data_IF_751079857962
#
_entry.id   IF_751079857962
#
_cell.length_a   1.000
_cell.length_b   1.000
_cell.length_c   1.000
_cell.angle_alpha   90.00
_cell.angle_beta   90.00
_cell.angle_gamma   90.00
#
_symmetry.space_group_name_H-M   'P 1'
#
loop_
_entity.id
_entity.type
_entity.pdbx_description
1 polymer ?
#
# COMPACT_ATOMS: atom_id res chain seq x y z
N UNK A 1 -0.22 1.46 20.17
CA UNK A 1 -0.68 1.36 19.20
C UNK A 1 0.62 1.37 17.72
N UNK A 2 0.96 -0.33 17.24
CA UNK A 2 1.88 -0.51 16.58
C UNK A 2 1.42 0.07 15.14
N UNK A 3 2.70 0.21 13.91
CA UNK A 3 2.17 0.17 12.82
C UNK A 3 2.15 -0.65 11.80
N UNK A 4 1.09 -1.25 11.25
CA UNK A 4 0.66 -2.44 9.80
C UNK A 4 1.06 -1.46 8.98
N UNK A 5 1.22 -2.61 8.01
CA UNK A 5 1.35 -1.92 6.34
C UNK A 5 -0.08 -3.29 5.99
N UNK A 6 -0.86 -2.86 5.30
CA UNK A 6 -1.41 -4.02 4.85
C UNK A 6 -1.36 -4.27 2.93
N UNK A 7 -1.05 -4.90 2.84
CA UNK A 7 -0.64 -5.20 1.18
C UNK A 7 -1.75 -6.38 0.84
N UNK A 8 -2.52 -5.69 -0.42
CA UNK A 8 -3.63 -5.65 -1.24
C UNK A 8 -3.48 -7.06 -2.15
N UNK A 9 -3.52 -8.31 -2.44
CA UNK A 9 -4.18 -8.55 -3.77
C UNK A 9 -4.48 -8.17 -4.71
N UNK A 10 -3.87 -8.20 -6.02
CA UNK A 10 -4.33 -8.03 -7.42
C UNK A 10 -5.93 -7.17 -7.03
N UNK A 11 -5.60 -6.27 -7.19
CA UNK A 11 -6.84 -4.72 -6.57
C UNK A 11 -5.73 -3.72 -8.23
N UNK A 12 -6.51 -2.90 -8.71
CA UNK A 12 -6.18 -2.06 -10.00
C UNK A 12 -5.46 -3.01 -10.88
N UNK A 13 -5.62 -3.83 -11.53
CA UNK A 13 -4.76 -4.57 -12.34
C UNK A 13 -5.86 -5.44 -13.36
N UNK A 14 -5.49 -5.58 -14.27
CA UNK A 14 -5.99 -6.55 -15.55
C UNK A 14 -7.83 -6.93 -15.37
N UNK A 15 -8.23 -5.26 -15.09
CA UNK A 15 -9.78 -5.74 -15.25
C UNK A 15 -10.48 -6.02 -14.16
N UNK A 16 -9.62 -6.33 -13.35
CA UNK A 16 -10.39 -7.04 -11.58
C UNK A 16 -10.79 -5.91 -10.74
N UNK A 17 -11.32 -4.79 -11.54
CA UNK A 17 -12.09 -3.54 -10.56
C UNK A 17 -11.38 -2.49 -9.97
N UNK A 18 -11.73 -1.65 -10.61
CA UNK A 18 -11.02 -0.08 -8.98
C UNK A 18 -11.48 -0.10 -7.82
N UNK A 19 -10.17 -0.32 -7.28
CA UNK A 19 -10.41 0.27 -5.66
C UNK A 19 -9.55 1.78 -5.77
N UNK A 20 -10.37 2.96 -5.59
CA UNK A 20 -9.74 4.13 -4.91
C UNK A 20 -8.88 3.75 -4.02
N UNK A 21 -7.65 4.45 -4.00
CA UNK A 21 -6.58 4.68 -2.99
C UNK A 21 -7.36 5.49 -1.76
N UNK A 22 -8.67 6.17 -1.94
CA UNK A 22 -9.82 7.17 -1.08
C UNK A 22 -10.83 6.21 -0.25
N UNK A 23 -10.63 5.56 -1.08
CA UNK A 23 -12.49 4.26 -0.68
C UNK A 23 -11.48 3.11 1.06
N UNK A 24 -10.29 2.70 -0.03
CA UNK A 24 -9.50 1.98 0.98
C UNK A 24 -8.92 2.52 1.98
N UNK A 25 -8.60 4.14 2.10
CA UNK A 25 -8.63 4.67 3.29
C UNK A 25 -9.47 4.61 3.95
N UNK A 26 -10.84 4.75 3.71
CA UNK A 26 -11.96 5.39 4.27
C UNK A 26 -12.44 3.86 4.71
N UNK A 27 -12.42 2.95 4.29
CA UNK A 27 -12.79 1.59 4.65
C UNK A 27 -11.59 1.55 6.13
N UNK A 28 -10.40 1.72 5.99
CA UNK A 28 -9.27 1.29 7.27
C UNK A 28 -10.24 2.18 8.25
N UNK A 29 -10.43 4.07 7.93
CA UNK A 29 -10.81 4.58 9.06
C UNK A 29 -12.12 4.13 9.96
N UNK A 30 -13.21 3.63 8.77
CA UNK A 30 -14.74 2.91 9.30
C UNK A 30 -14.46 2.13 9.94
N UNK A 31 -13.10 1.34 10.20
CA UNK A 31 -12.86 0.18 11.18
C UNK A 31 -11.74 0.28 12.19
N UNK A 32 -11.45 1.67 12.41
CA UNK A 32 -11.15 2.10 13.81
C UNK A 32 -9.41 2.00 13.91
N UNK A 33 -8.73 2.01 12.44
CA UNK A 33 -7.77 2.29 12.35
C UNK A 33 -7.63 3.37 12.55
N UNK A 34 -5.97 3.84 12.69
CA UNK A 34 -5.68 5.47 13.53
C UNK A 34 -4.60 5.50 12.46
N UNK A 35 -4.44 6.53 12.03
CA UNK A 35 -2.92 7.32 10.74
C UNK A 35 -3.17 6.77 9.70
N UNK A 36 -4.01 6.97 8.92
CA UNK A 36 -4.50 5.80 7.58
C UNK A 36 -3.58 6.70 6.50
N UNK A 37 -2.50 5.84 5.92
CA UNK A 37 -2.01 6.47 5.01
C UNK A 37 -1.89 5.77 3.64
N UNK A 38 -2.50 5.87 2.08
CA UNK A 38 -2.30 4.78 1.44
C UNK A 38 -0.81 4.87 0.57
N UNK A 39 -0.38 4.33 -0.23
CA UNK A 39 0.53 4.13 -1.45
C UNK A 39 0.66 3.67 -2.36
N UNK A 40 0.73 4.14 -3.75
CA UNK A 40 0.51 3.86 -4.82
C UNK A 40 -0.67 3.24 -5.31
N UNK A 41 -1.29 3.05 -6.85
CA UNK A 41 -2.35 2.16 -6.80
C UNK A 41 -2.67 0.87 -6.48
N UNK A 42 -1.18 0.00 -6.33
CA UNK A 42 -1.26 -0.90 -6.13
C UNK A 42 -2.01 -1.86 -5.23
N UNK A 43 -2.61 -1.06 -4.14
CA UNK A 43 -3.26 -1.51 -2.62
C UNK A 43 -2.47 -1.74 -1.64
N UNK A 44 -1.58 -0.34 -1.49
CA UNK A 44 -0.90 -0.46 0.16
C UNK A 44 -1.28 0.67 1.15
N UNK A 45 -1.72 0.25 2.15
CA UNK A 45 -1.98 1.01 3.11
C UNK A 45 -1.38 0.96 4.84
N UNK A 46 -0.38 1.81 5.44
CA UNK A 46 -0.04 1.76 6.49
C UNK A 46 -1.08 2.37 7.67
N UNK A 47 -1.19 1.85 8.38
CA UNK A 47 -2.24 2.24 9.87
C UNK A 47 -1.86 1.96 11.50
N UNK A 48 -1.94 2.64 11.78
CA UNK A 48 -2.30 2.34 13.35
C UNK A 48 -3.36 1.31 13.82
N UNK A 49 -3.29 0.39 14.36
CA UNK A 49 -4.29 -0.71 14.99
C UNK A 49 -3.69 -1.18 16.58
N UNK A 50 -4.40 -1.22 17.65
CA UNK A 50 -4.90 -2.32 18.64
C UNK A 50 -5.32 -3.58 18.21
N UNK A 51 -5.48 -4.26 17.18
CA UNK A 51 -5.69 -5.22 16.86
C UNK A 51 -4.11 -6.07 16.27
N UNK A 52 -4.03 -7.17 16.36
CA UNK A 52 -3.35 -8.36 15.77
C UNK A 52 -3.02 -7.83 14.68
N UNK A 53 -2.16 -8.28 13.77
CA UNK A 53 -1.80 -8.57 12.05
C UNK A 53 -3.28 -9.28 11.38
N UNK A 54 -3.23 -10.28 11.92
CA UNK A 54 -4.43 -11.52 11.19
C UNK A 54 -5.69 -10.83 11.43
N UNK A 55 -6.05 -10.45 12.79
CA UNK A 55 -7.33 -9.68 13.21
C UNK A 55 -7.67 -8.53 12.19
N UNK A 56 -6.64 -7.83 11.94
CA UNK A 56 -6.49 -6.38 11.15
C UNK A 56 -6.48 -7.41 9.69
N UNK A 57 -5.98 -8.34 9.24
CA UNK A 57 -6.18 -8.65 7.77
C UNK A 57 -7.63 -8.93 7.49
N UNK A 58 -8.11 -9.91 8.57
CA UNK A 58 -8.83 -10.68 8.14
C UNK A 58 -10.35 -9.11 8.26
N UNK A 59 -10.53 -8.37 9.03
CA UNK A 59 -11.41 -7.26 9.18
C UNK A 59 -11.44 -6.65 7.82
N UNK A 60 -9.86 -5.91 7.28
CA UNK A 60 -10.26 -4.98 6.25
C UNK A 60 -10.39 -6.41 4.66
N UNK A 61 -10.36 -7.66 4.62
CA UNK A 61 -10.50 -8.43 3.67
C UNK A 61 -11.95 -8.49 3.95
N UNK A 62 -12.81 -8.68 4.98
CA UNK A 62 -14.29 -9.08 4.89
C UNK A 62 -14.36 -7.12 4.21
N UNK A 63 -14.23 -6.07 4.54
CA UNK A 63 -14.61 -4.59 4.57
C UNK A 63 -14.60 -4.45 2.91
N UNK A 64 -13.05 -5.00 2.22
CA UNK A 64 -12.87 -4.71 0.71
C UNK A 64 -13.59 -5.90 0.01
N UNK A 65 -14.45 -7.16 0.82
CA UNK A 65 -15.01 -7.82 -0.01
C UNK A 65 -16.81 -7.29 0.16
N UNK A 66 -17.09 -6.54 1.01
CA UNK A 66 -18.66 -6.14 0.78
C UNK A 66 -18.44 -4.94 0.11
N UNK A 67 -16.95 -4.07 -0.09
CA UNK A 67 -17.16 -2.70 -0.78
C UNK A 67 -16.95 -3.53 -2.63
N UNK A 68 -16.19 -4.22 -2.61
CA UNK A 68 -15.95 -4.48 -4.07
C UNK A 68 -16.55 -5.68 -4.68
N UNK A 69 -17.62 -6.33 -4.02
CA UNK A 69 -18.45 -7.11 -4.16
C UNK A 69 -17.78 -8.77 -4.90
N UNK A 70 -15.99 -8.59 -4.16
CA UNK A 70 -16.00 -10.37 -4.29
C UNK A 70 -14.65 -10.14 -3.48
N UNK A 71 -14.13 -11.74 -3.18
CA UNK A 71 -12.88 -11.71 -2.63
C UNK A 71 -11.59 -10.74 -2.93
N UNK A 72 -10.71 -10.23 -1.68
CA UNK A 72 -9.79 -9.64 -1.77
C UNK A 72 -8.70 -10.26 -0.45
N UNK A 73 -7.75 -10.74 -1.16
CA UNK A 73 -6.70 -11.16 0.01
C UNK A 73 -5.91 -9.95 0.34
N UNK A 74 -5.69 -10.08 1.47
CA UNK A 74 -5.12 -9.38 2.55
C UNK A 74 -3.14 -9.85 3.31
N UNK A 75 -2.49 -9.22 3.18
CA UNK A 75 -1.51 -9.96 3.78
C UNK A 75 -1.20 -8.74 4.98
N UNK A 76 -1.31 -8.53 6.32
CA UNK A 76 -0.56 -7.78 6.97
C UNK A 76 1.17 -8.02 7.44
N UNK A 77 2.18 -6.77 7.25
CA UNK A 77 3.02 -6.63 8.06
C UNK A 77 3.32 -5.78 8.78
N UNK A 78 4.18 -5.95 10.11
CA UNK A 78 4.42 -4.77 10.75
C UNK A 78 5.84 -4.11 10.51
N UNK A 79 5.95 -2.86 10.85
CA UNK A 79 7.52 -2.13 10.03
C UNK A 79 8.60 -2.92 9.97
N UNK A 80 8.50 -3.70 11.40
CA UNK A 80 10.14 -4.33 11.75
C UNK A 80 10.20 -5.58 10.58
N UNK A 81 9.24 -6.64 10.43
CA UNK A 81 8.81 -7.50 9.59
C UNK A 81 9.42 -7.20 7.82
N UNK A 82 9.19 -5.81 7.42
CA UNK A 82 9.20 -5.02 6.45
C UNK A 82 10.79 -5.12 6.28
N UNK A 83 11.44 -4.42 7.25
CA UNK A 83 13.12 -3.88 7.35
C UNK A 83 13.75 -5.42 7.44
N UNK A 84 13.17 -6.33 8.27
CA UNK A 84 13.79 -8.11 8.24
C UNK A 84 14.20 -8.45 6.55
N UNK A 85 12.59 -7.90 5.68
CA UNK A 85 12.71 -8.41 4.41
C UNK A 85 13.73 -7.47 3.49
N UNK A 86 13.53 -6.52 3.93
CA UNK A 86 15.09 -5.46 3.21
C UNK A 86 16.22 -5.98 3.26
N UNK A 87 16.64 -6.21 5.07
CA UNK A 87 17.65 -6.64 5.44
C UNK A 87 18.49 -8.21 4.71
N UNK A 88 17.44 -9.18 4.57
CA UNK A 88 17.24 -10.24 4.33
C UNK A 88 17.99 -10.29 2.58
N UNK A 89 17.28 -9.07 1.72
CA UNK A 89 17.61 -9.54 0.57
C UNK A 89 18.65 -9.81 -0.26
N UNK A 90 18.75 -11.05 -0.96
CA UNK A 90 19.80 -11.44 -1.51
C UNK A 90 20.38 -11.01 -2.82
N UNK A 91 19.90 -10.18 -3.32
CA UNK A 91 20.21 -9.04 -4.55
C UNK A 91 20.27 -7.59 -4.16
N UNK A 92 21.55 -7.18 -3.17
CA UNK A 92 22.14 -6.40 -2.79
C UNK A 92 22.83 -4.87 -4.15
N UNK A 93 23.27 -5.91 -5.06
CA UNK A 93 23.76 -4.83 -6.11
C UNK A 93 22.74 -5.08 -7.48
N UNK A 94 21.70 -5.69 -7.73
CA UNK A 94 20.12 -5.48 -8.55
C UNK A 94 19.71 -4.40 -8.52
N UNK A 95 19.36 -3.57 -9.98
CA UNK A 95 18.69 -2.38 -9.65
C UNK A 95 17.30 -3.04 -8.87
N UNK A 96 17.04 -1.91 -7.58
CA UNK A 96 15.47 -2.69 -7.46
C UNK A 96 14.23 -2.46 -7.58
N UNK A 97 14.30 -1.96 -8.39
CA UNK A 97 13.01 -2.00 -9.80
C UNK A 97 12.53 -3.44 -10.38
N UNK A 98 14.13 -4.19 -10.56
CA UNK A 98 14.03 -5.54 -10.81
C UNK A 98 13.93 -6.46 -9.62
N UNK A 99 13.81 -6.53 -8.62
CA UNK A 99 13.78 -7.03 -7.52
C UNK A 99 12.51 -7.35 -6.80
N UNK A 100 11.71 -8.17 -7.03
CA UNK A 100 10.20 -8.13 -5.93
C UNK A 100 10.14 -9.27 -5.09
N UNK A 101 9.64 -8.59 -4.26
CA UNK A 101 9.35 -10.04 -3.27
C UNK A 101 7.92 -10.21 -3.14
N UNK A 102 7.86 -11.30 -3.10
CA UNK A 102 6.55 -11.57 -2.65
C UNK A 102 6.04 -11.87 -1.42
N UNK A 103 5.30 -11.62 -1.10
CA UNK A 103 5.09 -12.00 0.50
C UNK A 103 3.65 -12.77 0.58
N UNK A 104 3.90 -14.01 1.04
CA UNK A 104 3.04 -15.05 1.37
C UNK A 104 2.34 -14.87 2.93
N UNK A 105 1.41 -15.56 2.69
CA UNK A 105 0.21 -15.83 3.48
C UNK A 105 0.63 -16.87 4.51
N UNK A 106 1.10 -17.98 4.11
CA UNK A 106 1.90 -19.05 4.90
C UNK A 106 3.16 -19.08 5.05
N UNK A 107 3.86 -19.44 5.61
CA UNK A 107 5.31 -20.05 5.12
C UNK A 107 5.76 -20.71 3.48
N UNK A 108 6.49 -20.33 3.66
CA UNK A 108 7.20 -20.92 1.88
C UNK A 108 7.61 -22.11 2.27
N UNK A 109 6.52 -23.08 1.03
CA UNK A 109 7.20 -24.96 1.41
C UNK A 109 8.27 -24.68 1.05
N UNK A 110 9.39 -25.95 1.63
CA UNK A 110 10.39 -26.61 1.32
C UNK A 110 10.26 -27.17 -0.07
N UNK A 111 11.49 -26.94 -0.69
CA UNK A 111 11.16 -27.41 -2.14
C UNK A 111 10.47 -26.61 -3.12
N UNK A 112 10.34 -25.38 -2.70
CA UNK A 112 9.64 -24.30 -3.91
C UNK A 112 10.24 -24.31 -5.23
N UNK A 113 11.45 -24.45 -5.11
CA UNK A 113 12.26 -24.05 -6.46
C UNK A 113 12.21 -24.96 -7.39
N UNK A 114 12.23 -26.51 -7.10
CA UNK A 114 11.92 -27.56 -8.02
C UNK A 114 10.60 -27.69 -8.14
N UNK A 115 9.77 -26.73 -8.03
CA UNK A 115 8.52 -26.64 -8.30
C UNK A 115 8.42 -25.33 -10.15
N UNK A 116 9.76 -24.90 -9.84
CA UNK A 116 9.46 -23.65 -10.81
C UNK A 116 9.64 -23.74 -12.47
N UNK A 117 8.90 -23.20 -12.93
CA UNK A 117 8.75 -23.31 -14.49
C UNK A 117 9.08 -22.30 -15.29
N UNK A 118 9.46 -22.23 -16.61
CA UNK A 118 9.62 -20.97 -17.55
C UNK A 118 10.50 -20.18 -17.48
N UNK A 119 11.79 -20.12 -15.88
CA UNK A 119 12.83 -18.91 -15.71
C UNK A 119 13.55 -18.62 -17.16
N UNK A 120 13.72 -17.70 -17.40
CA UNK A 120 14.63 -17.07 -18.39
C UNK A 120 15.88 -15.83 -17.72
N UNK A 121 16.64 -16.48 -17.43
CA UNK A 121 17.66 -15.51 -16.15
C UNK A 121 16.88 -15.29 -14.96
N UNK A 122 15.74 -15.89 -14.22
CA UNK A 122 15.21 -15.36 -13.34
C UNK A 122 15.83 -15.99 -11.87
N UNK A 123 16.20 -15.25 -11.19
CA UNK A 123 16.69 -16.13 -9.97
C UNK A 123 15.42 -15.81 -8.65
N UNK A 124 15.35 -16.80 -8.52
CA UNK A 124 14.17 -16.90 -6.86
C UNK A 124 14.89 -18.04 -6.01
N UNK A 125 14.81 -16.74 -4.67
CA UNK A 125 15.57 -17.16 -3.70
C UNK A 125 14.01 -17.22 -2.32
N UNK A 126 13.91 -18.59 -2.16
CA UNK A 126 12.56 -18.65 -0.78
C UNK A 126 13.50 -18.19 0.48
N UNK A 127 12.48 -16.83 1.46
CA UNK A 127 12.51 -16.58 2.01
C UNK A 127 11.34 -17.58 3.55
N UNK A 128 11.54 -17.22 4.73
CA UNK A 128 10.38 -17.89 5.56
C UNK A 128 9.42 -17.75 5.36
N UNK A 129 8.39 -16.24 5.08
CA UNK A 129 7.52 -16.04 4.68
C UNK A 129 7.41 -14.90 3.10
N UNK A 130 8.32 -15.10 2.46
CA UNK A 130 8.76 -14.20 1.96
C UNK A 130 9.42 -15.04 0.44
N UNK A 131 9.21 -14.53 -0.79
CA UNK A 131 10.28 -15.07 -1.99
C UNK A 131 10.87 -13.84 -2.85
N UNK A 132 12.01 -13.90 -3.20
CA UNK A 132 12.49 -12.71 -3.47
C UNK A 132 12.78 -13.32 -4.89
N UNK A 133 12.78 -12.59 -5.89
CA UNK A 133 12.78 -12.56 -6.77
C UNK A 133 13.44 -11.61 -7.84
N UNK A 134 14.62 -12.42 -8.42
CA UNK A 134 15.10 -10.78 -9.49
C UNK A 134 14.84 -11.34 -10.99
N UNK A 135 14.38 -10.13 -11.37
CA UNK A 135 13.90 -10.47 -13.36
C UNK A 135 15.08 -9.21 -13.57
N UNK A 136 16.09 -9.80 -14.53
CA UNK A 136 16.77 -9.35 -15.52
C UNK A 136 16.54 -8.52 -16.52
N UNK A 137 15.46 -9.18 -17.17
CA UNK A 137 15.08 -8.36 -18.65
C UNK A 137 12.95 -7.98 -17.74
N UNK A 138 13.54 -7.52 -16.19
CA UNK A 138 12.30 -7.13 -16.15
C UNK A 138 10.83 -8.16 -16.11
N UNK A 139 9.73 -8.13 -14.62
CA UNK A 139 8.25 -8.96 -14.87
C UNK A 139 7.56 -8.84 -15.88
N UNK A 140 7.39 -7.90 -16.71
CA UNK A 140 6.09 -7.80 -17.60
C UNK A 140 6.48 -8.79 -19.01
N UNK A 141 7.98 -9.29 -18.82
CA UNK A 141 8.19 -10.35 -20.13
C UNK A 141 8.60 -11.85 -19.09
N UNK A 142 8.95 -11.90 -18.18
CA UNK A 142 8.60 -13.49 -17.66
C UNK A 142 7.84 -14.09 -17.90
N UNK A 143 8.14 -15.17 -18.01
CA UNK A 143 7.29 -16.66 -18.28
C UNK A 143 7.44 -17.27 -17.02
N UNK A 144 8.34 -16.95 -15.90
CA UNK A 144 8.54 -17.89 -14.66
C UNK A 144 6.93 -18.16 -14.14
N UNK A 145 6.96 -19.32 -13.52
CA UNK A 145 5.28 -19.60 -12.88
C UNK A 145 6.15 -20.42 -11.44
N UNK A 146 5.36 -19.93 -10.85
CA UNK A 146 5.75 -20.46 -9.33
C UNK A 146 4.72 -21.46 -8.94
N UNK A 147 5.36 -22.78 -8.18
CA UNK A 147 4.33 -23.47 -7.57
C UNK A 147 2.79 -23.24 -6.96
N UNK A 148 1.49 -23.55 -7.39
CA UNK A 148 0.57 -23.15 -6.53
C UNK A 148 0.31 -23.57 -5.25
N UNK A 149 1.41 -24.53 -4.62
CA UNK A 149 1.43 -24.75 -3.40
C UNK A 149 2.10 -23.25 -2.45
N UNK A 150 2.59 -22.46 -3.04
CA UNK A 150 2.96 -21.01 -2.69
C UNK A 150 1.69 -20.24 -1.97
N UNK A 151 0.72 -21.00 -2.40
CA UNK A 151 -0.62 -20.26 -1.68
C UNK A 151 -0.55 -18.63 -2.10
N UNK A 152 -1.51 -17.68 -1.35
CA UNK A 152 -1.78 -16.58 -1.36
C UNK A 152 -0.84 -15.50 -1.12
N UNK A 153 -0.02 -15.25 -2.28
CA UNK A 153 0.91 -14.17 -2.03
C UNK A 153 0.68 -12.89 -2.99
N UNK A 154 1.40 -12.20 -2.59
CA UNK A 154 1.00 -10.68 -3.37
C UNK A 154 2.70 -10.14 -3.63
N UNK A 155 2.84 -9.65 -4.84
CA UNK A 155 4.36 -8.98 -4.57
C UNK A 155 4.42 -7.50 -4.66
N UNK A 156 5.77 -7.22 -4.26
CA UNK A 156 5.85 -5.48 -4.27
C UNK A 156 6.90 -5.27 -4.90
N UNK A 157 7.99 -4.70 -5.62
CA UNK A 157 9.64 -4.76 -5.50
C UNK A 157 9.92 -3.91 -4.32
N UNK A 158 10.86 -4.18 -4.54
CA UNK A 158 11.67 -3.76 -3.23
C UNK A 158 11.94 -2.16 -3.03
N UNK A 159 11.40 -1.20 -4.17
CA UNK A 159 11.35 0.20 -3.80
C UNK A 159 10.33 0.44 -2.60
N UNK A 160 9.54 -0.60 -3.37
CA UNK A 160 7.78 -0.44 -2.61
C UNK A 160 7.72 -0.38 -1.36
N UNK A 161 8.32 -1.57 -1.28
CA UNK A 161 8.93 -2.43 0.36
C UNK A 161 9.81 -1.27 1.12
N UNK A 162 10.86 -0.84 0.68
CA UNK A 162 11.33 -0.01 0.94
C UNK A 162 10.35 1.83 1.92
N UNK A 163 9.64 2.02 1.06
CA UNK A 163 8.81 2.94 0.86
C UNK A 163 7.81 2.66 2.26
N UNK A 164 7.63 1.70 1.98
CA UNK A 164 6.53 1.31 3.55
C UNK A 164 7.07 1.05 4.16
N UNK A 165 7.83 0.24 4.87
CA UNK A 165 9.14 0.23 5.77
C UNK A 165 9.31 1.89 6.33
N UNK A 166 9.98 2.84 5.46
CA UNK A 166 9.87 4.24 5.91
C UNK A 166 8.61 4.77 6.56
N UNK A 167 7.72 4.54 5.65
CA UNK A 167 5.90 5.46 6.23
C UNK A 167 5.78 4.62 7.25
N UNK A 168 5.93 3.26 7.93
CA UNK A 168 5.46 2.61 9.14
C UNK A 168 6.47 2.66 10.07
N UNK A 169 7.44 3.15 10.16
CA UNK A 169 8.45 3.76 11.11
C UNK A 169 8.10 5.13 11.54
N UNK A 170 8.09 6.14 10.07
CA UNK A 170 7.37 7.50 10.35
C UNK A 170 6.75 7.42 11.53
N UNK A 171 5.87 6.70 11.55
CA UNK A 171 4.27 6.75 12.62
C UNK A 171 4.66 6.75 13.91
N UNK A 172 5.82 6.75 13.97
CA UNK A 172 5.81 7.25 15.61
C UNK A 172 5.88 8.51 15.78
N UNK A 173 5.70 9.99 15.15
CA UNK A 173 5.58 11.16 15.12
C UNK A 173 4.26 11.41 14.70
N UNK A 174 3.35 12.32 15.83
CA UNK A 174 1.82 12.41 15.06
C UNK A 174 2.56 13.82 14.06
N UNK A 175 1.75 13.80 13.13
CA UNK A 175 1.73 14.64 12.38
C UNK A 175 0.70 15.58 12.39
N UNK A 176 0.61 17.34 13.21
CA UNK A 176 0.16 18.02 13.32
C UNK A 176 -0.93 18.10 12.41
N UNK A 177 -2.32 18.00 12.40
CA UNK A 177 -3.27 18.54 11.50
C UNK A 177 -3.60 19.60 11.79
N UNK A 178 -3.10 19.84 10.19
CA UNK A 178 -3.27 21.10 9.63
C UNK A 178 -4.50 21.91 10.06
N UNK A 179 -5.09 22.58 11.28
CA UNK A 179 -6.14 23.16 11.30
C UNK A 179 -6.85 23.99 10.02
N UNK A 180 -8.12 23.39 9.82
CA UNK A 180 -8.59 24.62 8.63
C UNK A 180 -8.75 25.84 9.06
N UNK A 181 -7.94 26.47 7.59
CA UNK A 181 -7.61 27.52 7.80
C UNK A 181 -9.24 28.53 8.19
N UNK A 182 -9.65 29.86 9.01
CA UNK A 182 -10.58 30.13 9.04
C UNK A 182 -10.92 31.08 7.99
N UNK A 183 -12.09 30.81 7.28
CA UNK A 183 -12.89 31.30 6.05
C UNK A 183 -12.37 33.05 6.55
N UNK A 184 -12.01 33.52 5.27
CA UNK A 184 -11.95 34.81 5.25
C UNK A 184 -13.18 35.82 5.08
N UNK A 185 -13.42 36.30 6.11
CA UNK A 185 -14.89 37.17 6.65
C UNK A 185 -14.85 37.96 5.61
N UNK A 186 -15.86 37.99 4.71
CA UNK A 186 -16.09 39.01 3.36
C UNK A 186 -16.36 40.44 4.37
N UNK A 187 -15.82 41.76 4.05
CA UNK A 187 -15.77 42.99 4.42
C UNK A 187 -16.75 43.34 3.39
N UNK A 188 -17.93 44.12 4.17
CA UNK A 188 -19.67 44.31 3.56
C UNK A 188 -18.87 45.69 2.99
N UNK A 189 -19.32 45.39 1.21
CA UNK A 189 -19.11 46.71 0.60
C UNK A 189 -19.18 47.97 1.15
N UNK A 190 -18.77 49.19 1.13
CA UNK A 190 -18.88 50.45 1.06
C UNK A 190 -20.07 50.86 -0.15
N UNK A 191 -21.24 51.39 0.62
CA UNK A 191 -22.26 52.18 0.28
C UNK A 191 -21.68 53.51 -0.88
N UNK A 192 -21.91 53.39 -1.65
CA UNK A 192 -21.66 54.52 -2.68
C UNK A 192 -22.45 55.86 -2.12
N UNK A 193 -21.64 56.95 -2.03
CA UNK A 193 -22.49 58.49 -1.72
C UNK A 193 -23.55 58.85 -3.39
N UNK A 194 -24.78 59.36 -3.23
CA UNK A 194 -24.96 60.05 -4.66
C UNK A 194 -24.49 61.31 -5.08
N UNK A 195 -24.25 61.65 -5.88
CA UNK A 195 -23.67 63.18 -6.39
C UNK A 195 -24.41 63.70 -6.01
N UNK A 196 -24.36 65.28 -5.60
CA UNK A 196 -25.10 66.18 -5.76
C UNK A 196 -24.78 67.13 -7.38
N UNK A 197 -26.30 66.64 -7.82
CA UNK A 197 -26.93 67.88 -8.72
C UNK A 197 -26.03 69.40 -9.18
N UNK A 198 -25.43 69.80 -10.06
CA UNK A 198 -25.16 71.00 -9.89
C UNK A 198 -25.71 71.84 -11.41
N UNK A 199 -26.68 72.83 -10.92
CA UNK A 199 -27.54 73.28 -11.98
C UNK A 199 -26.36 74.60 -12.73
N UNK A 200 -26.46 74.40 -13.64
CA UNK A 200 -25.86 76.03 -14.62
C UNK A 200 -26.73 76.97 -14.69
N UNK A 201 -26.62 77.95 -14.82
CA UNK A 201 -26.76 78.64 -15.81
C UNK A 201 -25.85 79.30 -17.13
#
# INVERSE_FOLDING_TARGET
>A
MPALVALLRAVNVGGTGMLPMADLAALCTKLGFADVRTYIQSGNVVFRTSFPAEKAAAALARALAAHMGRPVDVIVRDAEALRRTLQRNPFPRAEPARVVVLFCAEPVPKGLVDGITGPDGEVVIPGERDVYIHYPNGQGRSKLKLPKQLGVCTARNVNTVAKLAEMAGDAVTPTPTKAPRPAAARTPGRTARPGARRASR
#
